data_IF_123921113713
#
_entry.id   IF_123921113713
#
_cell.length_a   1.000
_cell.length_b   1.000
_cell.length_c   1.000
_cell.angle_alpha   90.00
_cell.angle_beta   90.00
_cell.angle_gamma   90.00
#
_symmetry.space_group_name_H-M   'P 1'
#
loop_
_entity.id
_entity.type
_entity.pdbx_description
1 polymer ?
#
# COMPACT_ATOMS: atom_id res chain seq x y z
N UNK A 1 16.72 -15.91 7.13
CA UNK A 1 17.16 -15.58 5.57
C UNK A 1 16.03 -15.86 4.61
N UNK A 2 15.90 -15.04 3.68
CA UNK A 2 14.52 -15.15 2.99
C UNK A 2 14.92 -16.60 1.87
N UNK A 3 13.96 -17.25 1.30
CA UNK A 3 14.03 -18.30 0.84
C UNK A 3 13.06 -18.50 0.25
N UNK A 4 13.86 -18.78 -1.67
CA UNK A 4 12.91 -19.14 -2.69
C UNK A 4 12.69 -20.37 -2.90
N UNK A 5 11.71 -21.45 -3.31
CA UNK A 5 12.23 -22.49 -3.48
C UNK A 5 12.33 -23.64 -3.09
N UNK A 6 12.93 -23.10 -1.90
CA UNK A 6 13.34 -23.94 -0.87
C UNK A 6 15.01 -23.43 -0.74
N UNK A 7 15.54 -22.86 -1.51
CA UNK A 7 17.10 -21.95 -1.46
C UNK A 7 17.23 -20.60 -0.86
N UNK A 8 18.43 -20.52 -0.15
CA UNK A 8 18.43 -18.99 0.40
C UNK A 8 18.75 -17.97 -0.78
N UNK A 9 18.01 -17.02 -0.37
CA UNK A 9 17.92 -15.97 -1.76
C UNK A 9 18.10 -14.46 -0.56
N UNK A 10 19.80 -14.17 -1.07
CA UNK A 10 20.65 -13.55 -0.56
C UNK A 10 20.00 -11.86 -1.84
N UNK A 11 19.15 -11.75 -3.00
CA UNK A 11 19.54 -11.18 -4.29
C UNK A 11 17.92 -10.71 -4.22
N UNK A 12 17.02 -10.93 -3.48
CA UNK A 12 15.42 -10.65 -3.44
C UNK A 12 14.53 -9.48 -2.63
N UNK A 13 13.51 -9.00 -3.22
CA UNK A 13 12.76 -8.11 -2.43
C UNK A 13 11.93 -8.53 -2.25
N UNK A 14 11.09 -8.68 -1.09
CA UNK A 14 9.45 -9.00 -0.93
C UNK A 14 9.01 -7.69 -0.09
N UNK A 15 7.84 -6.94 -1.01
CA UNK A 15 7.17 -5.97 -1.09
C UNK A 15 5.07 -6.75 -0.27
N UNK A 16 4.64 -6.48 0.65
CA UNK A 16 4.03 -6.32 0.88
C UNK A 16 2.88 -4.78 1.14
N UNK A 17 1.82 -5.02 0.85
CA UNK A 17 0.94 -3.66 0.87
C UNK A 17 -0.61 -3.58 1.53
N UNK A 18 -1.00 -3.06 2.57
CA UNK A 18 -2.19 -3.55 3.12
C UNK A 18 -2.85 -1.73 2.66
N UNK A 19 -3.85 -2.32 2.07
CA UNK A 19 -4.82 -1.56 1.13
C UNK A 19 -5.87 -0.97 2.07
N UNK A 20 -6.31 -0.18 2.84
CA UNK A 20 -7.36 0.18 4.32
C UNK A 20 -8.30 1.07 4.02
N UNK A 21 -7.88 2.52 3.03
CA UNK A 21 -8.87 4.05 3.29
C UNK A 21 -9.32 3.48 1.85
N UNK A 22 -9.16 2.56 0.99
CA UNK A 22 -9.61 2.74 -0.34
C UNK A 22 -9.51 1.28 -0.84
N UNK A 23 -10.47 0.38 -1.54
CA UNK A 23 -10.35 -0.54 -2.19
C UNK A 23 -10.20 -0.30 -3.85
N UNK A 24 -9.43 -0.68 -4.56
CA UNK A 24 -9.51 -0.59 -5.92
C UNK A 24 -10.44 -1.58 -6.96
N UNK A 25 -11.45 -1.88 -7.39
CA UNK A 25 -12.46 -3.02 -7.61
C UNK A 25 -12.74 -2.80 -9.53
N UNK A 26 -12.16 -1.93 -9.93
CA UNK A 26 -11.86 -1.48 -11.23
C UNK A 26 -10.51 -2.40 -11.54
N UNK A 27 -10.57 -3.42 -12.57
CA UNK A 27 -9.55 -4.41 -13.11
C UNK A 27 -8.45 -3.10 -13.47
N UNK A 28 -9.22 -2.72 -14.37
CA UNK A 28 -7.89 -1.44 -15.19
C UNK A 28 -7.33 -0.20 -14.14
N UNK A 29 -7.52 -0.05 -13.30
CA UNK A 29 -7.36 0.92 -12.00
C UNK A 29 -6.36 -0.35 -11.15
N UNK A 30 -6.94 -1.79 -11.46
CA UNK A 30 -5.72 -2.15 -10.46
C UNK A 30 -4.58 -2.69 -11.17
N UNK A 31 -4.32 -2.51 -12.28
CA UNK A 31 -3.12 -2.55 -13.86
C UNK A 31 -2.65 -1.34 -12.89
N UNK A 32 -3.19 -0.38 -13.28
CA UNK A 32 -2.16 0.89 -13.26
C UNK A 32 -1.63 1.15 -11.66
N UNK A 33 -2.41 0.77 -11.04
CA UNK A 33 -2.25 0.66 -9.31
C UNK A 33 -0.69 -0.21 -9.59
N UNK A 34 -0.42 -1.25 -9.78
CA UNK A 34 0.39 -2.10 -10.15
C UNK A 34 2.04 -2.19 -10.71
N UNK A 35 1.36 -0.84 -11.95
CA UNK A 35 2.54 0.12 -12.87
C UNK A 35 2.94 0.98 -11.71
N UNK A 36 2.03 1.38 -11.00
CA UNK A 36 3.20 2.81 -10.58
C UNK A 36 4.08 2.41 -9.74
N UNK A 37 3.32 1.42 -8.58
CA UNK A 37 4.04 0.67 -7.72
C UNK A 37 5.25 0.20 -8.18
N UNK A 38 5.68 -0.60 -9.55
CA UNK A 38 6.65 -0.64 -10.63
C UNK A 38 7.92 0.05 -10.91
N UNK A 39 7.33 1.35 -11.25
CA UNK A 39 7.94 2.88 -11.26
C UNK A 39 8.96 2.96 -10.40
N UNK A 40 8.11 2.92 -9.06
CA UNK A 40 8.47 3.48 -7.83
C UNK A 40 9.72 2.89 -7.38
N UNK A 41 9.73 1.18 -7.61
CA UNK A 41 10.43 -0.14 -7.34
C UNK A 41 11.65 0.16 -8.41
N UNK A 42 11.55 0.39 -9.65
CA UNK A 42 12.80 0.40 -10.32
C UNK A 42 14.13 0.73 -9.85
N UNK A 43 14.39 2.30 -9.50
CA UNK A 43 15.49 2.80 -9.35
C UNK A 43 16.31 2.35 -8.31
N UNK A 44 15.61 1.54 -7.23
CA UNK A 44 16.19 0.66 -6.20
C UNK A 44 16.06 -0.25 -6.28
N UNK A 45 15.33 -1.49 -6.82
CA UNK A 45 15.21 -2.88 -6.99
C UNK A 45 15.90 -3.29 -8.39
N UNK A 46 14.91 -3.28 -9.17
CA UNK A 46 14.61 -3.90 -10.55
C UNK A 46 16.21 -3.50 -11.16
N UNK A 47 15.54 -2.30 -11.26
CA UNK A 47 16.71 -1.33 -11.58
C UNK A 47 18.53 -1.71 -11.40
N UNK A 48 18.43 -2.25 -10.15
CA UNK A 48 19.63 -2.82 -9.15
C UNK A 48 19.74 -3.93 -9.21
N UNK A 49 19.64 -4.81 -10.21
CA UNK A 49 19.49 -6.37 -10.64
C UNK A 49 18.84 -7.44 -9.62
N UNK A 50 17.95 -6.96 -8.78
CA UNK A 50 17.41 -7.66 -7.44
C UNK A 50 16.15 -8.29 -8.16
N UNK A 51 15.94 -9.50 -7.72
CA UNK A 51 14.80 -10.36 -8.02
C UNK A 51 13.15 -9.64 -6.94
N UNK A 52 12.32 -9.84 -7.58
CA UNK A 52 11.34 -8.92 -6.55
C UNK A 52 9.83 -9.73 -6.82
N UNK A 53 8.85 -9.45 -5.82
CA UNK A 53 7.56 -10.03 -5.84
C UNK A 53 6.80 -8.58 -5.04
N UNK A 54 6.04 -8.43 -5.36
CA UNK A 54 4.94 -7.61 -4.79
C UNK A 54 3.40 -7.97 -4.74
N UNK A 55 2.77 -8.37 -3.36
CA UNK A 55 1.00 -8.08 -3.52
C UNK A 55 0.82 -7.14 -2.95
N UNK A 56 -0.82 -7.00 -3.09
CA UNK A 56 -1.48 -5.64 -1.86
C UNK A 56 -2.65 -6.70 -1.22
N UNK A 57 -2.73 -6.42 -0.36
CA UNK A 57 -3.85 -6.89 0.34
C UNK A 57 -4.82 -6.02 0.69
N UNK A 58 -6.68 -6.15 0.59
CA UNK A 58 -7.51 -5.39 0.91
C UNK A 58 -7.93 -5.42 2.04
N UNK A 59 -8.09 -4.36 3.65
CA UNK A 59 -8.22 -4.81 4.57
C UNK A 59 -9.41 -4.10 4.81
N UNK A 60 -10.09 -4.53 6.11
CA UNK A 60 -11.37 -3.55 6.18
C UNK A 60 -11.57 -2.63 6.78
N UNK A 61 -12.23 -1.69 6.45
CA UNK A 61 -11.92 -0.57 6.81
C UNK A 61 -12.58 0.05 8.38
N UNK A 62 -13.64 -0.91 8.30
CA UNK A 62 -14.27 -0.59 9.90
C UNK A 62 -13.43 -1.17 10.67
N UNK A 63 -12.44 -1.99 10.45
CA UNK A 63 -10.95 -2.46 11.72
C UNK A 63 -10.12 -1.20 11.87
N UNK A 64 -10.17 -0.55 11.07
CA UNK A 64 -9.04 0.33 11.00
C UNK A 64 -9.22 1.85 12.53
N UNK A 65 -8.12 1.97 13.07
CA UNK A 65 -8.03 3.16 13.51
C UNK A 65 -6.52 4.21 13.88
N UNK A 66 -6.69 5.41 13.48
CA UNK A 66 -5.24 6.71 13.90
C UNK A 66 -5.53 7.25 14.99
N UNK A 67 -4.52 6.71 15.94
CA UNK A 67 -4.53 7.89 17.35
C UNK A 67 -5.45 7.51 18.06
N UNK A 68 -6.39 6.17 18.15
CA UNK A 68 -7.82 5.88 18.60
C UNK A 68 -9.04 6.42 17.89
N UNK A 69 -8.95 7.23 16.61
CA UNK A 69 -9.84 7.58 16.20
C UNK A 69 -10.31 6.77 14.75
N UNK A 70 -11.58 7.09 14.20
CA UNK A 70 -12.04 6.46 13.47
C UNK A 70 -11.53 7.59 12.12
N UNK A 71 -11.07 6.84 10.74
CA UNK A 71 -10.87 8.03 9.98
C UNK A 71 -12.21 7.87 8.90
N UNK A 72 -12.08 8.95 8.57
CA UNK A 72 -13.30 9.14 8.18
C UNK A 72 -13.30 8.99 6.56
N UNK A 73 -14.83 9.04 6.14
CA UNK A 73 -14.85 8.13 4.81
C UNK A 73 -13.84 8.87 3.68
N UNK A 74 -13.70 8.18 2.74
CA UNK A 74 -13.27 9.39 1.03
C UNK A 74 -14.43 10.00 0.93
N UNK A 75 -13.91 11.19 0.54
CA UNK A 75 -14.80 12.30 -0.19
C UNK A 75 -15.26 12.92 0.91
N UNK A 76 -15.54 13.01 2.44
CA UNK A 76 -15.52 13.60 3.57
C UNK A 76 -15.57 14.99 3.39
N UNK A 77 -15.85 16.48 4.37
CA UNK A 77 -15.24 17.08 5.23
C UNK A 77 -14.84 16.95 5.77
N UNK A 78 -14.50 15.78 6.82
CA UNK A 78 -13.77 15.54 7.99
C UNK A 78 -12.49 14.59 6.86
N UNK A 79 -12.51 14.03 5.88
CA UNK A 79 -11.75 13.87 5.17
C UNK A 79 -10.75 14.84 5.03
N UNK A 80 -11.38 15.82 3.73
CA UNK A 80 -10.70 17.11 3.80
C UNK A 80 -9.79 18.00 4.83
N UNK A 81 -10.78 18.18 6.16
CA UNK A 81 -9.90 18.46 7.21
C UNK A 81 -8.78 17.97 7.88
N UNK A 82 -8.95 16.50 8.06
CA UNK A 82 -7.53 15.30 8.43
C UNK A 82 -6.31 15.63 7.28
N UNK A 83 -6.96 15.84 6.22
CA UNK A 83 -5.72 16.30 5.12
C UNK A 83 -5.16 17.88 5.10
N UNK A 84 -5.85 18.89 5.02
CA UNK A 84 -5.34 20.00 5.12
C UNK A 84 -4.65 20.09 6.81
N UNK A 85 -4.99 19.63 7.45
CA UNK A 85 -4.38 19.73 8.99
C UNK A 85 -3.18 18.23 9.16
N UNK A 86 -3.07 17.73 8.27
CA UNK A 86 -2.11 16.00 7.82
C UNK A 86 -2.19 15.68 9.32
N UNK A 87 -3.28 15.52 10.30
CA UNK A 87 -3.04 15.11 11.20
C UNK A 87 -4.88 14.46 11.69
N UNK A 88 -5.00 13.25 12.58
CA UNK A 88 -6.35 13.34 12.98
C UNK A 88 -6.88 13.79 13.73
N UNK A 89 -7.98 14.20 13.32
CA UNK A 89 -8.85 15.40 14.37
C UNK A 89 -10.33 14.80 14.77
N UNK A 90 -10.91 15.73 15.59
CA UNK A 90 -12.42 15.15 16.01
C UNK A 90 -13.64 16.05 14.62
N UNK A 91 -14.31 15.23 14.73
CA UNK A 91 -15.26 15.75 13.56
C UNK A 91 -16.88 15.61 13.94
#
# INVERSE_FOLDING_TARGET
>A
GLFIGGQVANDFVRVTIDHIARSIDDPEMQQQFLVGCSRVLEPYVAGRGYRWELHVDDTPFDLWMINGLKPPHPGTPAELKWRSENRPSTY
#
